data_IF_736482773172
#
_entry.id   IF_736482773172
#
_cell.length_a   1.000
_cell.length_b   1.000
_cell.length_c   1.000
_cell.angle_alpha   90.00
_cell.angle_beta   90.00
_cell.angle_gamma   90.00
#
_symmetry.space_group_name_H-M   'P 1'
#
loop_
_entity.id
_entity.type
_entity.pdbx_description
1 polymer ?
#
# COMPACT_ATOMS: atom_id res chain seq x y z
N UNK A 1 -26.91 0.45 2.32
CA UNK A 1 -25.96 -0.46 2.08
C UNK A 1 -24.26 -0.17 2.57
N UNK A 2 -23.87 -0.80 3.38
CA UNK A 2 -22.68 -0.53 4.12
C UNK A 2 -21.43 -0.69 2.87
N UNK A 3 -21.17 0.45 2.87
CA UNK A 3 -19.52 0.43 1.84
C UNK A 3 -18.32 -0.04 2.28
N UNK A 4 -17.53 -0.85 2.01
CA UNK A 4 -16.58 -1.20 2.57
C UNK A 4 -15.76 -0.90 1.49
N UNK A 5 -14.37 0.08 1.60
CA UNK A 5 -13.04 0.10 1.47
C UNK A 5 -11.95 -0.69 1.40
N UNK A 6 -11.36 -1.17 0.51
CA UNK A 6 -9.97 -2.06 0.93
C UNK A 6 -9.04 -1.08 1.50
N UNK A 7 -8.54 -1.99 2.73
CA UNK A 7 -7.02 -1.62 2.91
C UNK A 7 -6.00 -2.34 3.15
N UNK A 8 -5.19 -1.75 2.60
CA UNK A 8 -4.23 -3.20 2.59
C UNK A 8 -2.72 -1.89 3.37
N UNK A 9 -1.90 -2.96 3.97
CA UNK A 9 -0.35 -2.58 4.29
C UNK A 9 0.85 -3.91 3.97
N UNK A 10 1.85 -3.17 2.84
CA UNK A 10 2.05 -4.01 1.84
C UNK A 10 3.92 -3.72 2.54
N UNK A 11 4.40 -4.42 3.43
CA UNK A 11 5.97 -4.73 4.24
C UNK A 11 6.89 -5.20 3.44
N UNK A 12 8.02 -5.08 3.53
CA UNK A 12 9.47 -5.57 2.47
C UNK A 12 8.82 -7.42 2.27
N UNK A 13 7.67 -8.07 2.98
CA UNK A 13 8.12 -9.48 3.50
C UNK A 13 6.61 -9.87 2.95
N UNK A 14 5.65 -9.29 3.64
CA UNK A 14 4.11 -9.62 4.25
C UNK A 14 3.31 -8.65 3.32
N UNK A 15 2.29 -8.86 3.12
CA UNK A 15 0.92 -7.77 2.43
C UNK A 15 -0.42 -8.35 3.31
N UNK A 16 -0.80 -7.27 4.27
CA UNK A 16 -1.69 -7.48 5.11
C UNK A 16 -2.70 -6.93 4.86
N UNK A 17 -3.98 -7.38 4.04
CA UNK A 17 -4.75 -6.82 3.55
C UNK A 17 -6.38 -6.68 4.82
N UNK A 18 -6.97 -5.59 4.57
CA UNK A 18 -8.23 -5.69 5.44
C UNK A 18 -9.49 -4.97 5.18
N UNK A 19 -10.73 -5.12 5.43
CA UNK A 19 -11.79 -3.94 4.89
C UNK A 19 -12.00 -3.14 6.07
N UNK A 20 -12.19 -1.77 5.59
CA UNK A 20 -12.65 -0.55 6.35
C UNK A 20 -14.20 -0.46 5.85
N UNK A 21 -14.97 -0.50 6.88
CA UNK A 21 -16.10 0.24 6.79
C UNK A 21 -16.59 1.31 6.21
N UNK A 22 -17.15 2.09 4.98
CA UNK A 22 -16.53 3.49 4.73
C UNK A 22 -17.70 4.19 6.06
N UNK A 23 -18.80 3.76 6.66
CA UNK A 23 -20.07 4.27 7.48
C UNK A 23 -19.10 4.46 9.00
N UNK A 24 -19.15 3.45 9.46
CA UNK A 24 -18.25 3.35 11.12
C UNK A 24 -16.75 3.92 10.88
N UNK A 25 -15.93 3.98 9.90
CA UNK A 25 -14.74 3.78 9.95
C UNK A 25 -14.12 2.39 10.32
N UNK A 26 -14.75 1.42 10.98
CA UNK A 26 -14.46 0.13 11.31
C UNK A 26 -13.66 -0.73 10.24
N UNK A 27 -12.19 -1.12 10.67
CA UNK A 27 -11.62 -2.04 9.75
C UNK A 27 -11.56 -3.66 10.48
N UNK A 28 -11.84 -4.39 9.79
CA UNK A 28 -12.64 -5.75 10.02
C UNK A 28 -12.13 -6.83 8.89
N UNK A 29 -12.00 -8.02 9.15
CA UNK A 29 -11.49 -9.00 8.41
C UNK A 29 -10.16 -9.31 7.82
N UNK A 30 -9.04 -8.45 8.75
CA UNK A 30 -7.72 -8.23 8.44
C UNK A 30 -7.02 -9.74 8.55
N UNK A 31 -6.34 -9.87 7.19
CA UNK A 31 -5.41 -11.13 7.22
C UNK A 31 -4.15 -10.65 6.34
N UNK A 32 -3.18 -11.61 6.92
CA UNK A 32 -1.80 -11.15 6.95
C UNK A 32 -1.49 -12.46 5.15
N UNK A 33 -0.88 -11.66 4.02
CA UNK A 33 -0.28 -13.29 3.30
C UNK A 33 1.47 -12.39 3.20
N UNK A 34 1.67 -14.00 3.19
CA UNK A 34 3.54 -14.11 2.47
C UNK A 34 3.47 -13.39 1.31
N UNK A 35 4.46 -12.47 0.37
CA UNK A 35 5.08 -11.86 -0.48
C UNK A 35 5.59 -13.06 -1.29
N UNK A 36 6.35 -14.08 -0.76
CA UNK A 36 6.83 -14.50 -1.56
C UNK A 36 6.03 -16.03 -1.97
N UNK A 37 4.38 -16.28 -1.65
CA UNK A 37 3.60 -16.97 -2.11
C UNK A 37 2.62 -16.78 -3.17
N UNK A 38 3.06 -15.11 -3.28
CA UNK A 38 2.01 -14.84 -4.50
C UNK A 38 2.81 -13.73 -5.97
N UNK A 39 2.96 -13.84 -6.92
CA UNK A 39 3.31 -13.31 -8.03
C UNK A 39 2.88 -11.62 -8.12
N UNK A 40 2.23 -11.38 -7.15
CA UNK A 40 2.02 -9.88 -7.90
C UNK A 40 0.83 -9.55 -6.18
N UNK A 41 1.18 -8.27 -6.28
CA UNK A 41 -0.16 -7.69 -5.18
C UNK A 41 -1.13 -7.87 -5.25
N UNK A 42 -1.43 -7.70 -6.97
CA UNK A 42 -2.53 -7.70 -7.58
C UNK A 42 -3.40 -9.22 -7.12
N UNK A 43 -2.66 -10.18 -7.39
CA UNK A 43 -2.95 -11.61 -6.74
C UNK A 43 -3.52 -11.49 -5.73
N UNK A 44 -2.80 -11.37 -4.55
CA UNK A 44 -3.39 -11.00 -2.98
C UNK A 44 -4.87 -10.24 -2.98
N UNK A 45 -4.66 -9.25 -3.42
CA UNK A 45 -6.08 -8.61 -3.53
C UNK A 45 -7.41 -9.54 -4.00
N UNK A 46 -7.02 -9.82 -5.13
CA UNK A 46 -7.86 -10.70 -6.30
C UNK A 46 -8.25 -11.92 -5.16
N UNK A 47 -7.73 -13.08 -4.45
CA UNK A 47 -7.62 -14.23 -3.80
C UNK A 47 -8.38 -12.99 -2.28
N UNK A 48 -8.10 -12.42 -1.49
CA UNK A 48 -8.41 -11.58 -0.62
C UNK A 48 -10.19 -11.63 -0.41
N UNK A 49 -10.27 -10.64 -1.83
CA UNK A 49 -11.81 -10.43 -2.11
C UNK A 49 -12.59 -11.68 -2.66
N UNK A 50 -12.06 -12.26 -2.99
CA UNK A 50 -12.66 -13.63 -3.66
C UNK A 50 -12.77 -14.72 -2.14
N UNK A 51 -12.27 -14.78 -1.19
CA UNK A 51 -12.56 -15.29 -0.20
C UNK A 51 -13.29 -14.69 1.04
N UNK A 52 -13.54 -13.33 0.97
CA UNK A 52 -14.68 -12.57 2.08
C UNK A 52 -15.80 -12.53 0.94
N UNK A 53 -15.38 -12.69 -0.55
CA UNK A 53 -16.79 -12.20 -1.44
C UNK A 53 -17.30 -11.03 -1.59
N UNK A 54 -16.51 -9.96 -0.97
CA UNK A 54 -16.68 -8.68 -0.75
C UNK A 54 -16.49 -8.06 -1.91
N UNK A 55 -17.14 -6.90 -2.38
CA UNK A 55 -17.03 -6.30 -3.60
C UNK A 55 -17.10 -4.90 -3.22
N UNK A 56 -15.67 -3.83 -3.64
CA UNK A 56 -15.25 -2.87 -3.32
C UNK A 56 -14.55 -1.98 -4.15
N UNK A 57 -15.22 -0.69 -4.36
CA UNK A 57 -14.64 0.42 -4.93
C UNK A 57 -14.06 0.95 -5.12
N UNK A 58 -13.45 1.45 -3.82
CA UNK A 58 -12.20 2.28 -3.09
C UNK A 58 -11.22 1.21 -2.37
N UNK A 59 -10.12 1.52 -3.00
CA UNK A 59 -9.04 1.15 -1.96
C UNK A 59 -7.76 1.99 -1.92
N UNK A 60 -7.19 1.71 -0.46
CA UNK A 60 -5.90 2.49 -0.35
C UNK A 60 -5.02 1.29 0.14
N UNK A 61 -3.52 1.31 -0.44
CA UNK A 61 -2.54 0.26 0.37
C UNK A 61 -1.46 0.96 0.78
N UNK A 62 -0.60 1.15 1.73
CA UNK A 62 0.42 1.26 2.29
C UNK A 62 1.41 0.75 1.63
N UNK A 63 2.25 1.45 1.44
CA UNK A 63 3.77 0.41 1.07
C UNK A 63 5.35 0.78 1.28
N UNK A 64 5.65 -0.03 2.11
CA UNK A 64 7.12 0.58 2.54
C UNK A 64 8.30 1.01 1.25
N UNK A 65 7.82 1.53 0.36
CA UNK A 65 8.79 2.05 -0.39
C UNK A 65 8.67 3.45 -1.31
N UNK A 66 9.64 4.13 -1.54
CA UNK A 66 8.93 5.08 -2.13
C UNK A 66 7.92 5.45 -3.22
N UNK A 67 6.96 6.34 -3.76
CA UNK A 67 6.29 6.12 -4.74
C UNK A 67 6.76 7.65 -5.11
N UNK A 68 7.48 7.65 -6.49
CA UNK A 68 7.65 8.69 -6.94
C UNK A 68 6.46 8.83 -8.35
N UNK A 69 5.62 7.99 -8.27
CA UNK A 69 4.30 8.50 -9.73
C UNK A 69 3.74 7.45 -9.80
N UNK A 70 3.20 6.90 -10.97
CA UNK A 70 2.25 5.38 -11.21
C UNK A 70 3.02 4.58 -10.99
N UNK A 71 4.77 4.47 -11.16
CA UNK A 71 5.24 2.75 -11.31
C UNK A 71 5.79 2.79 -9.74
N UNK A 72 5.36 2.00 -9.09
CA UNK A 72 5.75 1.07 -7.56
C UNK A 72 6.79 0.28 -7.49
N UNK A 73 7.93 0.48 -7.76
CA UNK A 73 8.53 -1.12 -7.60
C UNK A 73 9.60 -0.99 -6.03
N UNK A 74 8.87 -2.15 -5.68
CA UNK A 74 9.32 -2.40 -4.13
C UNK A 74 10.87 -3.40 -4.60
N UNK A 75 11.93 -2.39 -3.19
CA UNK A 75 13.33 -2.51 -3.41
C UNK A 75 13.37 -4.34 -2.35
N UNK A 76 12.68 -4.06 -1.91
CA UNK A 76 12.92 -6.16 -0.96
C UNK A 76 11.78 -7.13 -1.68
N UNK A 77 10.64 -7.00 -2.52
CA UNK A 77 10.31 -8.01 -3.67
C UNK A 77 10.59 -7.48 -4.67
N UNK A 78 10.46 -8.23 -6.00
CA UNK A 78 10.28 -8.62 -7.27
C UNK A 78 9.09 -7.87 -8.02
N UNK A 79 8.13 -7.21 -6.74
CA UNK A 79 7.11 -6.79 -7.35
C UNK A 79 6.86 -5.17 -7.86
N UNK A 80 6.42 -5.18 -9.11
CA UNK A 80 6.75 -4.18 -9.53
C UNK A 80 5.11 -3.66 -10.49
N UNK A 81 4.58 -2.82 -10.57
CA UNK A 81 3.77 -2.59 -10.90
C UNK A 81 2.91 -0.98 -11.05
N UNK A 82 2.00 -0.66 -12.11
CA UNK A 82 1.49 0.71 -12.09
C UNK A 82 0.10 0.37 -11.33
N UNK A 83 -0.01 1.78 -11.08
CA UNK A 83 -1.15 2.19 -9.81
C UNK A 83 -2.42 2.26 -11.09
N UNK A 84 -2.14 2.65 -12.35
CA UNK A 84 -3.43 3.03 -12.95
C UNK A 84 -3.49 1.79 -13.66
N UNK A 85 -2.80 0.65 -14.13
CA UNK A 85 -3.17 -0.97 -14.56
C UNK A 85 -3.28 -1.48 -13.55
N UNK A 86 -2.64 -1.14 -12.20
CA UNK A 86 -3.63 -2.16 -11.19
C UNK A 86 -5.15 -1.55 -11.00
N UNK A 87 -5.62 -0.27 -10.69
CA UNK A 87 -6.74 -0.17 -10.60
C UNK A 87 -7.92 -0.53 -11.61
N UNK A 88 -7.22 -0.34 -13.20
CA UNK A 88 -8.36 -0.52 -14.21
C UNK A 88 -8.57 -2.45 -14.13
N UNK A 89 -7.41 -3.00 -13.81
CA UNK A 89 -7.64 -4.51 -13.71
C UNK A 89 -8.47 -5.36 -12.54
N UNK A 90 -8.64 -4.63 -11.64
CA UNK A 90 -9.32 -4.68 -9.99
C UNK A 90 -10.31 -4.17 -10.64
N UNK A 91 -11.17 -3.15 -11.46
CA UNK A 91 -12.12 -2.56 -11.21
C UNK A 91 -12.22 -1.43 -10.48
N UNK A 92 -11.30 -1.05 -9.45
CA UNK A 92 -11.97 0.14 -8.49
C UNK A 92 -11.86 1.23 -9.26
N UNK A 93 -12.67 2.16 -8.58
CA UNK A 93 -13.16 3.70 -8.88
C UNK A 93 -12.03 4.47 -8.31
N UNK A 94 -11.87 4.30 -7.11
CA UNK A 94 -10.61 5.01 -6.41
C UNK A 94 -9.52 3.96 -6.23
N UNK A 95 -8.51 3.93 -6.28
CA UNK A 95 -7.01 3.19 -5.77
C UNK A 95 -5.89 4.33 -5.07
N UNK A 96 -5.81 4.56 -4.08
CA UNK A 96 -4.55 5.23 -3.22
C UNK A 96 -3.64 4.20 -2.87
N UNK A 97 -2.43 4.44 -3.51
CA UNK A 97 -1.23 3.95 -3.25
C UNK A 97 -0.15 5.16 -2.43
N UNK A 98 0.47 4.64 -0.86
CA UNK A 98 0.84 5.49 0.04
C UNK A 98 1.94 5.04 -0.12
N UNK A 99 2.75 5.74 0.96
CA UNK A 99 4.19 5.23 1.34
C UNK A 99 3.96 4.88 2.96
N UNK A 100 4.20 4.01 3.75
CA UNK A 100 4.09 3.55 5.32
C UNK A 100 4.94 4.70 5.55
N UNK A 101 6.56 4.98 5.05
CA UNK A 101 6.81 6.21 5.77
C UNK A 101 6.01 7.57 5.69
N UNK A 102 5.06 7.95 5.02
CA UNK A 102 4.22 9.33 5.54
C UNK A 102 3.11 8.80 6.91
N UNK A 103 2.97 7.82 7.56
CA UNK A 103 2.28 7.40 8.60
C UNK A 103 3.73 8.03 9.92
N UNK A 104 4.28 8.47 9.68
CA UNK A 104 5.05 9.45 10.94
C UNK A 104 4.84 11.29 10.62
N UNK A 105 3.61 11.77 10.47
CA UNK A 105 3.73 13.08 10.24
C UNK A 105 2.19 13.40 11.01
N UNK A 106 2.15 13.27 12.12
CA UNK A 106 1.68 14.37 12.81
C UNK A 106 2.78 15.61 13.34
N UNK A 107 2.38 16.30 12.40
CA UNK A 107 2.86 17.69 12.61
C UNK A 107 4.20 18.29 11.84
N UNK A 108 4.92 17.66 10.93
CA UNK A 108 6.09 18.05 10.29
C UNK A 108 5.81 18.49 9.00
N UNK A 109 5.61 19.64 8.22
CA UNK A 109 4.94 19.78 6.75
C UNK A 109 6.72 19.64 5.95
N UNK A 110 7.48 19.15 6.48
CA UNK A 110 8.92 19.22 5.12
C UNK A 110 9.33 17.93 5.55
N UNK A 111 8.77 16.89 5.70
CA UNK A 111 9.25 15.26 5.61
C UNK A 111 9.61 15.20 4.27
N UNK A 112 8.71 15.09 3.48
CA UNK A 112 8.66 14.99 1.60
C UNK A 112 9.90 15.37 0.83
N UNK A 113 10.61 16.72 1.36
CA UNK A 113 11.66 17.23 0.96
C UNK A 113 12.60 16.18 1.47
N UNK A 114 12.90 15.49 2.83
CA UNK A 114 14.15 15.03 3.30
C UNK A 114 14.12 13.74 2.27
N UNK A 115 13.22 13.04 1.72
CA UNK A 115 13.40 11.64 1.68
C UNK A 115 13.99 11.63 -0.20
N UNK A 116 13.87 13.02 -0.70
CA UNK A 116 14.15 13.09 -2.28
C UNK A 116 15.57 13.20 -1.98
N UNK A 117 16.55 13.26 -1.41
CA UNK A 117 17.74 14.12 -1.33
C UNK A 117 18.61 13.12 -0.96
N UNK A 118 19.62 12.43 -2.33
CA UNK A 118 20.79 11.58 -2.44
C UNK A 118 21.53 11.96 -1.39
N UNK A 119 21.84 12.95 -1.51
CA UNK A 119 23.58 13.77 -1.48
C UNK A 119 23.77 13.51 0.49
N UNK A 120 22.59 13.55 1.27
CA UNK A 120 22.73 13.26 2.59
C UNK A 120 23.00 11.55 3.38
N UNK A 121 23.17 10.98 2.19
CA UNK A 121 23.61 9.12 2.81
C UNK A 121 24.63 9.40 2.74
N UNK A 122 25.57 9.66 2.83
CA UNK A 122 27.14 10.02 2.81
C UNK A 122 27.55 11.72 3.58
N UNK A 123 27.83 11.09 5.06
CA UNK A 123 28.70 12.38 5.83
C UNK A 123 28.69 12.06 6.74
N UNK A 124 29.09 10.85 7.76
CA UNK A 124 30.47 11.18 8.47
C UNK A 124 30.30 11.82 9.67
N UNK A 125 30.27 11.54 11.09
CA UNK A 125 31.05 10.25 12.19
C UNK A 125 31.34 10.89 13.20
N UNK A 126 31.47 9.97 14.01
CA UNK A 126 31.52 9.66 15.42
C UNK A 126 31.37 11.42 15.73
N UNK A 127 30.91 11.47 17.32
CA UNK A 127 31.56 12.10 18.69
C UNK A 127 30.35 10.87 19.78
#
# INVERSE_FOLDING_TARGET
MTKYALVGDVGGTNARLALCDMTSGEISQAKTYSGLDYPSLEAVVRVYLDEHSARVEDGCIAIACPITGDWVAMTNHTWAFSIAEMKKNLGFSHLEIINDFYRRVDGDPDAAQRASDPVRRRGTGCR
#
